data_IF_354504387289
#
_entry.id   IF_354504387289
#
_cell.length_a   1.000
_cell.length_b   1.000
_cell.length_c   1.000
_cell.angle_alpha   90.00
_cell.angle_beta   90.00
_cell.angle_gamma   90.00
#
_symmetry.space_group_name_H-M   'P 1'
#
loop_
_entity.id
_entity.type
_entity.pdbx_description
1 polymer ?
#
# COMPACT_ATOMS: atom_id res chain seq x y z
N UNK A 1 2.88 51.79 21.79
CA UNK A 1 1.91 50.91 21.36
C UNK A 1 1.85 50.84 20.08
N UNK A 2 1.41 51.73 18.90
CA UNK A 2 1.59 51.28 17.90
C UNK A 2 2.45 50.36 16.88
N UNK A 3 3.55 50.27 17.07
CA UNK A 3 4.44 49.32 16.74
C UNK A 3 4.57 47.77 17.44
N UNK A 4 4.02 47.74 18.36
CA UNK A 4 3.85 46.24 18.96
C UNK A 4 2.66 45.75 18.15
N UNK A 5 1.46 46.40 17.93
CA UNK A 5 0.41 46.42 17.12
C UNK A 5 0.66 45.38 16.24
N UNK A 6 1.47 46.25 15.22
CA UNK A 6 2.14 46.07 13.75
C UNK A 6 2.73 44.77 14.21
N UNK A 7 3.43 44.89 15.07
CA UNK A 7 4.73 43.51 14.68
C UNK A 7 3.56 42.37 15.59
N UNK A 8 2.74 42.06 15.93
CA UNK A 8 1.26 40.97 16.50
C UNK A 8 0.90 40.69 15.47
N UNK A 9 0.42 41.72 14.48
CA UNK A 9 -0.41 41.62 13.61
C UNK A 9 0.77 40.63 12.37
N UNK A 10 2.18 41.04 12.20
CA UNK A 10 2.65 40.33 11.10
C UNK A 10 3.31 39.09 11.84
N UNK A 11 3.13 39.10 13.56
CA UNK A 11 3.61 38.07 13.43
C UNK A 11 2.56 36.54 13.10
N UNK A 12 1.10 37.25 13.35
CA UNK A 12 -0.28 36.58 13.04
C UNK A 12 -0.61 35.99 11.63
N UNK A 13 0.07 36.75 10.83
CA UNK A 13 -0.16 36.94 9.14
C UNK A 13 0.97 35.32 9.31
N UNK A 14 2.18 35.89 9.61
CA UNK A 14 3.52 34.20 9.52
C UNK A 14 3.12 33.04 10.13
N UNK A 15 2.27 33.29 10.94
CA UNK A 15 1.89 32.24 11.39
C UNK A 15 0.87 31.41 10.89
N UNK A 16 -0.12 32.01 10.07
CA UNK A 16 -1.65 31.93 8.87
C UNK A 16 -0.82 31.47 7.84
N UNK A 17 0.11 31.79 7.32
CA UNK A 17 1.02 31.59 5.81
C UNK A 17 1.58 29.98 6.22
N UNK A 18 2.31 29.94 7.48
CA UNK A 18 2.91 28.93 7.84
C UNK A 18 1.90 27.87 7.62
N UNK A 19 0.90 28.49 8.56
CA UNK A 19 0.03 26.97 8.90
C UNK A 19 -0.92 26.52 7.18
N UNK A 20 -1.16 27.44 6.78
CA UNK A 20 -1.77 27.44 5.23
C UNK A 20 -0.79 26.55 4.31
N UNK A 21 0.45 26.76 4.07
CA UNK A 21 1.78 26.76 3.49
C UNK A 21 1.58 25.05 3.95
N UNK A 22 1.68 24.52 5.22
CA UNK A 22 1.93 23.25 5.90
C UNK A 22 1.05 21.82 5.37
N UNK A 23 -0.08 22.10 4.86
CA UNK A 23 -1.04 21.70 4.58
C UNK A 23 -1.57 20.67 6.23
N UNK A 24 -1.39 21.49 7.09
CA UNK A 24 -1.87 20.85 8.54
C UNK A 24 -3.10 20.73 8.71
N UNK A 25 -4.32 21.49 8.40
CA UNK A 25 -5.20 21.59 8.24
C UNK A 25 -5.79 20.20 7.25
N UNK A 26 -5.49 19.88 6.03
CA UNK A 26 -5.22 19.22 5.34
C UNK A 26 -5.48 17.41 5.98
N UNK A 27 -3.78 17.42 6.71
CA UNK A 27 -3.30 16.32 7.33
C UNK A 27 -4.47 15.94 8.29
N UNK A 28 -4.76 16.64 8.89
CA UNK A 28 -5.74 16.01 10.22
C UNK A 28 -7.17 16.14 9.75
N UNK A 29 -7.66 16.12 8.60
CA UNK A 29 -8.67 15.73 8.41
C UNK A 29 -9.71 14.62 7.83
N UNK A 30 -9.92 13.57 8.61
CA UNK A 30 -10.84 12.46 8.09
C UNK A 30 -11.08 12.50 6.04
N UNK A 31 -10.71 11.84 5.48
CA UNK A 31 -10.42 10.65 4.46
C UNK A 31 -11.78 10.13 3.82
N UNK A 32 -11.50 8.84 5.14
CA UNK A 32 -12.29 7.59 4.59
C UNK A 32 -12.77 7.47 6.26
N UNK A 33 -14.07 7.25 6.69
CA UNK A 33 -14.14 5.95 8.37
C UNK A 33 -14.55 4.62 7.40
N UNK A 34 -13.91 3.69 7.93
CA UNK A 34 -14.40 2.22 7.63
C UNK A 34 -14.73 1.74 9.44
N UNK A 35 -15.87 1.19 9.28
CA UNK A 35 -16.40 0.56 10.71
C UNK A 35 -16.00 1.40 11.60
N UNK A 36 -16.01 3.28 11.47
CA UNK A 36 -16.26 3.72 12.57
C UNK A 36 -14.68 4.05 12.77
N UNK A 37 -13.87 3.54 12.75
CA UNK A 37 -12.11 4.34 12.40
C UNK A 37 -12.14 5.08 11.18
N UNK A 38 -11.44 6.23 11.34
CA UNK A 38 -11.45 7.33 10.25
C UNK A 38 -9.88 7.39 10.63
N UNK A 39 -9.51 8.03 8.82
CA UNK A 39 -8.01 7.75 8.15
C UNK A 39 -8.22 8.74 7.46
N UNK A 40 -7.35 9.69 7.68
CA UNK A 40 -6.49 11.04 7.39
C UNK A 40 -6.14 10.58 5.82
N UNK A 41 -6.14 11.46 5.22
CA UNK A 41 -5.82 12.02 3.85
C UNK A 41 -3.88 11.13 3.43
N UNK A 42 -3.12 11.69 4.19
CA UNK A 42 -2.26 11.16 4.36
C UNK A 42 -1.99 9.67 4.32
N UNK A 43 -2.80 8.74 5.27
CA UNK A 43 -2.97 7.84 4.92
C UNK A 43 -3.52 6.49 3.54
N UNK A 44 -4.64 7.16 3.23
CA UNK A 44 -5.35 6.86 2.12
C UNK A 44 -3.75 7.11 0.95
N UNK A 45 -3.27 8.23 1.33
CA UNK A 45 -2.00 7.96 0.21
C UNK A 45 -1.43 7.53 0.27
N UNK A 46 -0.88 6.84 1.45
CA UNK A 46 0.33 5.53 1.44
C UNK A 46 -0.24 4.50 0.82
N UNK A 47 -1.47 4.01 0.70
CA UNK A 47 -2.27 2.56 0.65
C UNK A 47 -2.38 2.77 -0.89
N UNK A 48 -2.65 4.26 -1.35
CA UNK A 48 -2.58 4.49 -2.65
C UNK A 48 -1.42 3.85 -3.68
N UNK A 49 -0.21 4.63 -3.24
CA UNK A 49 0.68 4.69 -3.46
C UNK A 49 1.66 3.47 -3.34
N UNK A 50 1.05 2.57 -2.55
CA UNK A 50 1.58 1.30 -1.98
C UNK A 50 1.03 0.46 -3.29
N UNK A 51 -0.10 0.49 -4.16
CA UNK A 51 -0.87 -0.07 -4.87
C UNK A 51 -0.36 0.26 -6.27
N UNK A 52 -0.02 1.64 -6.39
CA UNK A 52 0.11 2.40 -7.49
C UNK A 52 2.24 1.82 -7.62
N UNK A 53 3.14 1.69 -6.81
CA UNK A 53 4.21 1.29 -6.63
C UNK A 53 4.47 -0.18 -7.02
N UNK A 54 3.64 -0.81 -6.17
CA UNK A 54 3.43 -2.60 -6.95
C UNK A 54 3.17 -3.04 -8.35
N UNK A 55 1.92 -2.14 -8.94
CA UNK A 55 2.50 -2.67 -10.04
C UNK A 55 3.27 -2.17 -11.32
N UNK A 56 3.78 -0.95 -10.84
CA UNK A 56 4.77 -0.09 -11.88
C UNK A 56 6.12 -0.60 -11.93
N UNK A 57 6.33 -0.81 -10.48
CA UNK A 57 7.58 -1.97 -9.96
C UNK A 57 7.88 -3.48 -10.52
N UNK A 58 6.42 -4.11 -10.68
CA UNK A 58 6.38 -5.44 -11.42
C UNK A 58 7.43 -5.51 -11.97
N UNK A 59 7.97 -6.98 -12.69
CA UNK A 59 8.24 -7.50 -13.94
C UNK A 59 7.43 -7.27 -15.18
N UNK A 60 5.78 -7.12 -14.76
CA UNK A 60 5.09 -7.31 -15.69
C UNK A 60 4.38 -5.59 -15.93
N UNK A 61 4.92 -4.90 -15.82
CA UNK A 61 4.69 -3.25 -15.72
C UNK A 61 4.41 -3.06 -17.06
N UNK A 62 4.94 -3.52 -18.21
CA UNK A 62 4.55 -3.21 -19.83
C UNK A 62 3.54 -3.84 -19.97
N UNK A 63 3.19 -5.01 -19.48
CA UNK A 63 1.74 -5.53 -19.87
C UNK A 63 0.66 -4.66 -19.32
N UNK A 64 1.02 -3.97 -18.10
CA UNK A 64 -0.30 -3.09 -17.38
C UNK A 64 -0.49 -1.86 -18.77
N UNK A 65 0.53 -1.69 -19.54
CA UNK A 65 0.31 -0.32 -20.40
C UNK A 65 0.03 1.08 -19.58
N UNK A 66 0.28 1.11 -18.43
CA UNK A 66 0.44 2.52 -17.58
C UNK A 66 1.57 3.29 -18.44
N UNK A 67 0.68 4.39 -19.12
CA UNK A 67 1.58 5.29 -19.64
C UNK A 67 2.15 6.38 -18.66
N UNK A 68 3.06 6.51 -17.93
CA UNK A 68 3.57 7.98 -16.86
C UNK A 68 3.28 9.21 -17.73
N UNK A 69 3.31 9.54 -18.65
CA UNK A 69 2.87 10.88 -19.08
C UNK A 69 1.52 11.51 -19.10
N UNK A 70 1.12 10.35 -19.09
CA UNK A 70 -0.85 10.78 -19.09
C UNK A 70 -1.29 10.28 -17.47
N UNK A 71 -1.73 11.16 -17.12
CA UNK A 71 -2.77 11.36 -15.93
C UNK A 71 -3.58 10.24 -15.35
N UNK A 72 -3.15 9.44 -14.05
CA UNK A 72 -4.25 8.27 -14.23
C UNK A 72 -5.39 8.15 -14.43
N UNK A 73 -6.11 9.04 -13.86
CA UNK A 73 -7.47 9.58 -13.85
C UNK A 73 -8.37 9.44 -15.80
N UNK A 74 -7.11 9.90 -16.67
CA UNK A 74 -7.43 9.64 -18.26
C UNK A 74 -7.40 8.17 -18.83
N UNK A 75 -6.21 7.55 -18.57
CA UNK A 75 -6.02 5.84 -18.68
C UNK A 75 -6.87 5.12 -18.05
N UNK A 76 -7.90 4.00 -19.29
CA UNK A 76 -8.04 3.00 -18.52
C UNK A 76 -7.66 2.02 -18.47
N UNK A 77 -7.75 0.83 -17.45
CA UNK A 77 -7.04 -0.95 -17.74
C UNK A 77 -7.38 -1.15 -18.94
N UNK A 78 -6.50 -1.16 -19.45
CA UNK A 78 -6.19 -2.50 -20.68
C UNK A 78 -6.93 -4.20 -20.53
N UNK A 79 -7.12 -4.45 -21.23
CA UNK A 79 -7.80 -6.30 -20.82
C UNK A 79 -6.64 -7.02 -20.40
N UNK A 80 -5.71 -6.94 -20.63
CA UNK A 80 -4.59 -7.66 -19.68
C UNK A 80 -4.44 -7.32 -18.72
N UNK A 81 -4.72 -6.23 -18.18
CA UNK A 81 -4.31 -5.80 -16.86
C UNK A 81 -5.44 -6.23 -15.71
N UNK A 82 -6.73 -5.85 -16.79
CA UNK A 82 -8.27 -6.60 -16.25
C UNK A 82 -8.27 -8.14 -15.93
N UNK A 83 -7.81 -8.71 -16.69
CA UNK A 83 -7.65 -9.91 -16.39
C UNK A 83 -6.56 -10.48 -15.60
N UNK A 84 -5.14 -9.85 -15.16
CA UNK A 84 -4.37 -10.26 -14.43
C UNK A 84 -4.87 -9.56 -13.00
N UNK A 85 -5.13 -8.44 -12.90
CA UNK A 85 -5.47 -7.81 -11.57
C UNK A 85 -7.26 -8.06 -10.98
N UNK A 86 -8.06 -9.64 -12.13
CA UNK A 86 -8.88 -9.69 -11.77
C UNK A 86 -10.21 -8.73 -11.38
N UNK A 87 -10.16 -7.37 -12.61
CA UNK A 87 -11.05 -6.72 -12.55
C UNK A 87 -12.01 -7.06 -13.75
N UNK A 88 -13.66 -6.70 -13.70
CA UNK A 88 -14.51 -7.07 -14.84
C UNK A 88 -15.11 -5.86 -15.12
N UNK A 89 -14.75 -5.25 -14.19
CA UNK A 89 -15.18 -3.46 -14.80
C UNK A 89 -14.16 -2.58 -15.61
N UNK A 90 -15.18 -1.44 -16.27
CA UNK A 90 -14.63 -0.91 -16.80
C UNK A 90 -14.04 0.48 -16.19
N UNK A 91 -12.79 0.75 -15.56
CA UNK A 91 -12.13 1.99 -14.81
C UNK A 91 -10.87 2.41 -15.39
N UNK A 92 -10.34 3.40 -14.64
CA UNK A 92 -9.36 3.79 -14.73
C UNK A 92 -8.24 3.70 -14.09
N UNK A 93 -6.71 3.56 -13.94
CA UNK A 93 -5.83 3.44 -13.00
C UNK A 93 -5.95 4.26 -11.99
N UNK A 94 -6.78 5.43 -11.90
CA UNK A 94 -6.76 5.97 -10.42
C UNK A 94 -8.19 5.55 -9.80
N UNK A 95 -8.89 5.28 -10.46
CA UNK A 95 -10.27 4.46 -9.37
C UNK A 95 -9.83 3.01 -8.95
N UNK A 96 -8.91 2.61 -9.86
CA UNK A 96 -8.27 1.29 -9.34
C UNK A 96 -7.85 1.39 -8.31
N UNK A 97 -6.43 2.05 -8.39
CA UNK A 97 -5.97 2.45 -7.02
C UNK A 97 -6.28 3.05 -5.99
N UNK A 98 -7.45 3.99 -5.98
CA UNK A 98 -8.36 4.40 -5.19
C UNK A 98 -9.03 3.19 -4.54
N UNK A 99 -9.51 1.89 -5.48
CA UNK A 99 -10.40 0.82 -4.66
C UNK A 99 -9.58 0.01 -4.19
N UNK A 100 -8.07 -0.11 -4.34
CA UNK A 100 -7.49 -1.21 -3.92
C UNK A 100 -6.86 -0.51 -2.70
N UNK A 101 -6.74 0.87 -2.62
CA UNK A 101 -6.32 1.69 -1.28
C UNK A 101 -7.35 1.39 -0.18
N UNK A 102 -8.95 1.33 -0.71
CA UNK A 102 -10.04 1.32 0.43
C UNK A 102 -9.81 -0.34 0.53
N UNK A 103 -9.40 -1.03 0.11
CA UNK A 103 -9.63 -2.64 0.23
C UNK A 103 -8.59 -2.80 1.68
N UNK A 104 -7.32 -2.14 1.48
CA UNK A 104 -6.16 -2.37 2.01
C UNK A 104 -6.83 -1.42 3.50
N UNK A 105 -7.51 -0.46 3.58
CA UNK A 105 -8.04 -0.18 4.90
C UNK A 105 -9.12 -0.49 5.73
N UNK A 106 -9.47 -1.76 4.54
CA UNK A 106 -11.14 -2.23 5.32
C UNK A 106 -10.10 -3.84 6.04
N UNK A 107 -9.05 -4.00 5.62
CA UNK A 107 -8.38 -5.20 5.64
C UNK A 107 -7.87 -4.58 7.23
N UNK A 108 -6.74 -3.82 6.82
CA UNK A 108 -6.34 -3.16 8.13
C UNK A 108 -7.35 -2.97 9.39
N UNK A 109 -8.58 -2.32 9.34
CA UNK A 109 -9.57 -1.92 10.34
C UNK A 109 -10.28 -3.30 10.99
N UNK A 110 -10.33 -4.42 9.79
CA UNK A 110 -10.78 -5.50 10.46
C UNK A 110 -9.83 -6.44 11.47
N UNK A 111 -8.40 -6.51 10.53
CA UNK A 111 -7.40 -6.99 11.80
C UNK A 111 -6.92 -6.50 12.43
N UNK A 112 -7.06 -5.20 12.84
CA UNK A 112 -6.92 -4.27 14.27
C UNK A 112 -7.95 -4.41 15.40
N UNK A 113 -9.02 -4.88 14.56
CA UNK A 113 -10.35 -5.61 15.74
C UNK A 113 -9.99 -6.48 15.91
N UNK A 114 -9.83 -7.66 15.50
CA UNK A 114 -9.22 -9.06 15.73
C UNK A 114 -8.29 -8.79 16.82
N UNK A 115 -7.32 -7.66 16.39
CA UNK A 115 -6.16 -8.08 17.47
C UNK A 115 -6.73 -7.47 18.68
N UNK A 116 -7.49 -6.65 18.47
CA UNK A 116 -7.73 -5.94 20.11
C UNK A 116 -8.54 -7.12 20.53
N UNK A 117 -9.45 -7.86 20.07
CA UNK A 117 -10.33 -8.76 20.36
C UNK A 117 -9.46 -10.00 21.52
N UNK A 118 -8.72 -10.23 20.62
CA UNK A 118 -8.17 -10.98 20.97
C UNK A 118 -6.27 -11.04 22.26
N UNK A 119 -6.90 -9.55 22.39
CA UNK A 119 -5.74 -9.08 23.42
C UNK A 119 -4.41 -8.69 22.70
N UNK A 120 -4.56 -8.57 21.90
CA UNK A 120 -3.09 -8.51 21.06
C UNK A 120 -2.44 -7.32 21.35
N UNK A 121 -0.97 -7.20 22.30
CA UNK A 121 -0.96 -5.70 22.27
C UNK A 121 0.66 -5.24 21.73
N UNK A 122 0.64 -4.09 21.40
CA UNK A 122 2.44 -4.22 20.56
C UNK A 122 3.71 -4.07 21.32
N UNK A 123 4.09 -4.88 21.20
CA UNK A 123 5.07 -5.04 21.96
C UNK A 123 6.80 -4.76 21.53
N UNK A 124 7.74 -5.14 22.48
CA UNK A 124 9.06 -4.57 21.64
C UNK A 124 10.12 -5.29 20.78
N UNK A 125 9.19 -6.50 20.05
CA UNK A 125 10.16 -6.72 18.53
C UNK A 125 9.11 -6.26 17.89
N UNK A 126 7.63 -5.65 17.86
CA UNK A 126 7.05 -5.15 17.12
C UNK A 126 8.06 -3.43 16.39
N UNK A 127 8.11 -3.27 17.60
CA UNK A 127 9.12 -2.00 17.49
C UNK A 127 10.44 -2.10 17.45
N UNK A 128 11.29 -3.16 17.22
CA UNK A 128 12.35 -3.24 16.39
C UNK A 128 12.13 -3.39 15.10
N UNK A 129 11.05 -4.31 14.84
CA UNK A 129 10.40 -4.45 13.07
C UNK A 129 10.28 -3.00 12.82
N UNK A 130 9.76 -2.23 13.00
CA UNK A 130 9.43 -0.65 12.93
C UNK A 130 11.21 -0.21 12.73
N UNK A 131 11.63 0.12 13.87
CA UNK A 131 13.19 0.30 13.47
C UNK A 131 14.04 0.18 12.48
N UNK A 132 14.13 -1.24 11.82
CA UNK A 132 14.74 -1.54 11.23
C UNK A 132 13.79 -1.33 9.59
N UNK A 133 12.50 -1.05 9.63
CA UNK A 133 11.86 -0.71 8.23
C UNK A 133 12.17 1.08 8.29
N UNK A 134 12.43 1.66 9.71
CA UNK A 134 12.82 2.93 9.26
C UNK A 134 14.14 3.13 9.00
N UNK A 135 15.18 2.49 9.12
CA UNK A 135 16.65 2.41 8.58
C UNK A 135 16.55 2.28 7.42
N UNK A 136 16.16 1.26 7.04
CA UNK A 136 16.04 0.68 5.54
C UNK A 136 15.33 1.64 4.89
N UNK A 137 14.52 2.43 5.16
CA UNK A 137 13.78 3.50 4.34
C UNK A 137 15.02 4.67 4.16
N UNK A 138 15.64 4.94 5.61
CA UNK A 138 16.24 6.02 5.46
C UNK A 138 17.93 5.89 4.67
N UNK A 139 17.89 4.85 4.78
CA UNK A 139 18.73 4.15 3.98
C UNK A 139 18.69 4.28 2.26
N UNK A 140 17.27 4.01 1.70
CA UNK A 140 17.45 3.92 0.24
C UNK A 140 17.01 5.52 0.32
N UNK A 141 16.35 6.63 0.83
CA UNK A 141 16.75 7.90 1.07
C UNK A 141 17.56 8.82 0.49
N UNK A 142 18.86 8.25 1.78
CA UNK A 142 20.14 9.06 1.26
C UNK A 142 20.92 8.35 -0.07
N UNK A 143 20.66 6.53 -0.38
CA UNK A 143 20.99 6.28 -1.82
C UNK A 143 20.43 7.22 -3.21
N UNK A 144 19.37 7.65 -2.66
CA UNK A 144 18.58 8.39 -3.77
C UNK A 144 19.08 9.50 -3.81
N UNK A 145 19.57 10.66 -2.59
CA UNK A 145 20.29 11.68 -2.66
C UNK A 145 19.17 12.89 -1.89
N UNK A 146 18.02 12.26 -0.99
CA UNK A 146 17.29 13.00 -0.84
C UNK A 146 17.13 12.95 0.88
N UNK A 147 16.88 13.81 1.91
CA UNK A 147 16.53 13.48 3.45
C UNK A 147 15.31 12.40 3.52
N UNK A 148 15.32 12.03 4.37
CA UNK A 148 14.22 10.47 5.28
C UNK A 148 12.68 11.48 4.79
N UNK A 149 12.55 12.61 5.19
CA UNK A 149 11.32 13.55 4.89
C UNK A 149 10.96 13.77 3.62
N UNK A 150 11.93 14.16 2.71
CA UNK A 150 12.10 14.32 1.66
C UNK A 150 11.20 13.06 0.79
N UNK A 151 11.94 12.13 1.22
CA UNK A 151 11.85 11.19 0.23
C UNK A 151 10.30 10.49 0.69
N UNK A 152 10.21 10.24 1.97
CA UNK A 152 8.23 10.18 2.39
C UNK A 152 7.39 10.80 1.30
N UNK A 153 7.74 12.14 1.40
CA UNK A 153 6.68 13.13 0.40
C UNK A 153 6.94 12.56 -1.23
N UNK A 154 7.84 11.88 -1.61
CA UNK A 154 8.07 11.77 -2.82
C UNK A 154 7.01 10.59 -3.05
N UNK A 155 7.32 9.29 -1.89
CA UNK A 155 6.95 8.20 -1.82
C UNK A 155 5.49 8.22 -2.24
N UNK A 156 4.92 8.67 -1.18
CA UNK A 156 3.61 9.17 -0.48
C UNK A 156 2.78 10.27 -0.17
N UNK A 157 3.35 11.08 -1.32
CA UNK A 157 2.58 12.21 -1.49
C UNK A 157 3.03 13.50 -0.29
N UNK A 158 2.69 14.70 -0.45
CA UNK A 158 3.05 15.87 0.26
C UNK A 158 2.35 16.15 1.81
N UNK A 159 1.39 15.47 1.76
CA UNK A 159 0.86 15.23 3.28
C UNK A 159 1.73 14.17 4.03
N UNK A 160 2.36 13.25 3.24
CA UNK A 160 3.12 12.11 4.40
C UNK A 160 3.86 12.75 5.65
N UNK A 161 4.15 12.66 6.72
CA UNK A 161 5.08 12.90 7.77
C UNK A 161 5.48 11.34 8.36
N UNK A 162 6.58 11.72 9.10
CA UNK A 162 7.40 10.92 9.66
C UNK A 162 6.42 10.01 10.37
N UNK A 163 5.63 11.13 11.49
CA UNK A 163 5.08 10.85 12.27
C UNK A 163 3.60 9.86 11.83
N UNK A 164 2.91 10.51 10.99
CA UNK A 164 2.29 9.41 10.27
C UNK A 164 2.72 8.25 10.05
N UNK A 165 3.96 8.43 9.17
CA UNK A 165 4.50 6.85 8.28
C UNK A 165 4.63 6.08 9.79
N UNK A 166 5.40 6.52 11.15
CA UNK A 166 5.50 5.62 12.02
C UNK A 166 3.90 4.88 12.51
N UNK A 167 3.41 5.71 12.55
CA UNK A 167 1.82 5.43 12.80
C UNK A 167 0.84 4.22 11.63
N UNK A 168 1.51 4.47 10.85
CA UNK A 168 0.89 3.58 9.84
C UNK A 168 1.97 2.61 9.97
N UNK A 169 3.05 2.33 9.78
CA UNK A 169 3.92 0.90 10.30
C UNK A 169 3.82 0.29 11.46
N UNK A 170 3.02 0.98 13.16
CA UNK A 170 2.77 0.37 13.79
C UNK A 170 1.19 -0.27 13.62
N UNK A 171 0.59 0.62 13.05
CA UNK A 171 -0.71 -0.12 12.64
C UNK A 171 -0.64 -1.34 12.02
N UNK A 172 -0.09 -1.56 11.15
CA UNK A 172 -0.01 -2.95 9.84
C UNK A 172 1.18 -3.95 10.69
N UNK A 173 2.20 -3.31 11.00
CA UNK A 173 2.97 -4.53 12.58
C UNK A 173 2.28 -5.66 12.96
N UNK A 174 1.10 -4.48 13.99
CA UNK A 174 0.40 -5.33 14.80
C UNK A 174 -0.68 -6.45 13.86
N UNK A 175 -1.57 -5.68 12.94
CA UNK A 175 -1.94 -6.06 12.40
C UNK A 175 -1.61 -7.67 11.27
N UNK A 176 -0.27 -7.43 10.85
CA UNK A 176 0.45 -8.91 10.12
C UNK A 176 0.75 -9.93 11.85
N UNK A 177 1.30 -9.28 12.55
CA UNK A 177 1.42 -10.04 13.89
C UNK A 177 -0.22 -10.99 14.36
N UNK A 178 -1.13 -10.26 14.46
CA UNK A 178 -2.55 -10.71 14.59
C UNK A 178 -2.86 -11.84 13.15
N UNK A 179 -2.70 -11.47 12.19
CA UNK A 179 -2.61 -12.22 10.93
C UNK A 179 -1.74 -13.74 10.62
N UNK A 180 -0.74 -13.52 11.13
CA UNK A 180 -0.18 -14.23 11.35
C UNK A 180 -0.11 -15.40 12.45
N UNK A 181 -0.53 -14.87 13.67
CA UNK A 181 -0.88 -15.92 14.86
C UNK A 181 -2.63 -16.39 14.54
N UNK A 182 -3.45 -15.90 13.94
CA UNK A 182 -4.41 -16.49 13.49
C UNK A 182 -4.33 -17.32 12.46
N UNK A 183 -3.72 -17.34 11.51
CA UNK A 183 -2.89 -18.51 10.31
C UNK A 183 -2.45 -19.46 11.35
N UNK A 184 -1.43 -19.42 11.97
CA UNK A 184 -0.81 -20.66 12.80
C UNK A 184 -1.75 -21.14 14.04
N UNK A 185 -3.02 -20.69 13.97
CA UNK A 185 -4.30 -21.36 15.24
C UNK A 185 -4.76 -22.09 14.30
N UNK A 186 -5.03 -22.26 12.74
CA UNK A 186 -5.76 -22.97 12.19
C UNK A 186 -5.60 -24.61 11.99
N UNK A 187 -6.50 -25.53 12.11
CA UNK A 187 -5.68 -26.58 12.04
C UNK A 187 -7.22 -27.31 11.33
N UNK A 188 -6.65 -28.28 10.62
CA UNK A 188 -7.62 -28.73 9.41
C UNK A 188 -7.11 -30.60 10.02
N UNK A 189 -8.67 -31.02 10.01
CA UNK A 189 -8.21 -32.53 9.73
C UNK A 189 -8.23 -33.20 8.32
N UNK A 190 -7.91 -34.22 8.68
CA UNK A 190 -7.07 -35.01 7.26
C UNK A 190 -8.29 -35.60 6.62
N UNK A 191 -9.60 -35.23 7.09
CA UNK A 191 -10.74 -35.39 5.99
C UNK A 191 -10.94 -34.04 5.30
N UNK A 192 -10.68 -32.65 5.77
CA UNK A 192 -11.09 -31.45 4.82
C UNK A 192 -9.73 -31.74 4.40
N UNK A 193 -8.84 -31.85 4.52
CA UNK A 193 -7.30 -31.46 3.73
C UNK A 193 -7.39 -32.35 2.18
N UNK A 194 -7.99 -33.65 2.43
CA UNK A 194 -8.39 -34.54 1.54
C UNK A 194 -9.42 -34.07 0.31
N UNK A 195 -10.05 -33.57 1.25
CA UNK A 195 -11.32 -32.70 -0.22
C UNK A 195 -11.06 -31.88 -0.55
N UNK A 196 -9.86 -30.92 0.09
CA UNK A 196 -9.85 -29.45 -0.51
C UNK A 196 -8.64 -30.15 -1.52
N UNK A 197 -7.86 -31.03 -1.44
CA UNK A 197 -7.12 -31.34 -2.52
C UNK A 197 -8.18 -31.97 -3.62
N UNK A 198 -8.54 -32.61 -3.47
CA UNK A 198 -9.74 -33.41 -4.66
C UNK A 198 -10.87 -32.12 -5.37
N UNK A 199 -10.87 -31.62 -4.73
CA UNK A 199 -11.53 -30.16 -5.27
C UNK A 199 -10.21 -29.07 -6.04
N UNK A 200 -8.96 -29.14 -5.48
CA UNK A 200 -8.25 -28.40 -6.36
C UNK A 200 -6.99 -29.25 -7.00
N UNK A 201 -7.61 -30.09 -7.46
CA UNK A 201 -6.50 -31.29 -7.84
C UNK A 201 -6.00 -30.83 -8.68
N UNK A 202 -5.83 -29.99 -9.52
CA UNK A 202 -4.87 -29.15 -11.16
C UNK A 202 -4.10 -28.08 -10.29
N UNK A 203 -4.67 -27.40 -8.61
CA UNK A 203 -3.40 -27.02 -8.83
C UNK A 203 -1.85 -27.48 -7.26
N UNK A 204 -2.47 -28.85 -7.53
CA UNK A 204 -1.45 -29.28 -6.72
C UNK A 204 -0.83 -30.50 -7.50
N UNK A 205 -1.03 -31.33 -8.50
CA UNK A 205 -0.70 -32.35 -9.25
C UNK A 205 0.55 -32.02 -10.49
N UNK A 206 1.35 -31.92 -10.23
CA UNK A 206 2.79 -32.03 -11.51
C UNK A 206 2.91 -33.17 -12.49
N UNK A 207 2.39 -33.31 -13.42
CA UNK A 207 2.97 -33.93 -14.72
C UNK A 207 4.84 -33.89 -14.79
N UNK A 208 5.40 -35.18 -14.45
CA UNK A 208 6.40 -35.27 -15.85
C UNK A 208 6.47 -35.64 -16.78
N UNK A 209 7.27 -34.70 -18.02
CA UNK A 209 6.81 -34.91 -19.32
C UNK A 209 8.03 -34.64 -20.23
N UNK A 210 8.52 -35.84 -21.12
CA UNK A 210 9.57 -35.55 -22.13
C UNK A 210 9.11 -35.18 -23.32
N UNK A 211 9.70 -34.47 -23.99
CA UNK A 211 9.55 -33.62 -25.73
C UNK A 211 10.85 -33.77 -26.15
N UNK A 212 10.85 -34.23 -27.32
CA UNK A 212 11.52 -34.58 -28.33
C UNK A 212 11.25 -33.23 -29.21
N UNK A 213 12.68 -32.16 -29.39
CA UNK A 213 12.36 -31.06 -30.40
C UNK A 213 12.96 -31.22 -31.94
N UNK A 214 12.27 -31.66 -33.06
CA UNK A 214 12.80 -31.66 -34.40
C UNK A 214 12.71 -29.96 -34.73
N UNK A 215 14.19 -29.80 -35.37
CA UNK A 215 14.32 -28.12 -35.79
C UNK A 215 14.22 -28.68 -37.64
N UNK A 216 13.05 -28.27 -37.76
CA UNK A 216 12.96 -28.31 -39.53
C UNK A 216 13.27 -27.25 -39.70
N UNK A 217 14.61 -26.91 -40.78
CA UNK A 217 15.00 -26.42 -42.00
C UNK A 217 13.29 -26.02 -43.06
N UNK A 218 13.10 -25.10 -43.74
CA UNK A 218 11.95 -24.51 -43.96
C UNK A 218 12.60 -24.55 -45.58
N UNK A 219 12.28 -25.57 -46.36
CA UNK A 219 13.02 -25.33 -47.47
C UNK A 219 11.92 -24.42 -48.44
N UNK A 220 12.64 -23.27 -48.73
CA UNK A 220 12.33 -21.86 -49.46
C UNK A 220 11.94 -22.93 -50.96
N UNK A 221 11.45 -22.95 -50.90
CA UNK A 221 10.48 -23.69 -52.63
C UNK A 221 9.70 -22.49 -53.44
#
# INVERSE_FOLDING_TARGET
RLYAIIAIAFVVVAIGLVVWNSNIIQRGTTAVTVEGESYSAAEVSYYYHNAYNSIVNSNYVSLYGIDKNTALSQQSLNDTAKMMLGVSEDMTWDAYFRDAAKKSLIQLTMLKKGAAEKGLTFDDDMQKEIDSTLETFSTYAKKAGYSTSAYLKLMYGNNMTMSTFKSILKDTVLASHYQQDYIDSLTYTDEEVETYYNEHKNNFDVADYEYIYFKGTADST
#
